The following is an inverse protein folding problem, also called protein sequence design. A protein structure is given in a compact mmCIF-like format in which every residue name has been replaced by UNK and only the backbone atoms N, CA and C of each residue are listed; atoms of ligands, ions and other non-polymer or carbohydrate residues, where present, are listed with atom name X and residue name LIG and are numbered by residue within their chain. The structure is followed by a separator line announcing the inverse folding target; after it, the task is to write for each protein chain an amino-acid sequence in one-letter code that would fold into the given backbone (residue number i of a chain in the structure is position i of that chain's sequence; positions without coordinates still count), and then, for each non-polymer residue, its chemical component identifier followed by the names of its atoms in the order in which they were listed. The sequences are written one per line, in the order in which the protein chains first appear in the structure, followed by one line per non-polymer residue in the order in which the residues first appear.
data_IF_019081091723
#
_entry.id   IF_019081091723
#
_cell.length_a   1.000
_cell.length_b   1.000
_cell.length_c   1.000
_cell.angle_alpha   90.00
_cell.angle_beta   90.00
_cell.angle_gamma   90.00
#
_symmetry.space_group_name_H-M   'P 1'
#
loop_
_entity.id
_entity.type
_entity.pdbx_description
1 polymer ?
#
# COMPACT_ATOMS: atom_id res chain seq x y z
N UNK A 1 30.89 43.68 23.77
CA UNK A 1 31.02 42.66 22.90
C UNK A 1 30.66 41.36 23.08
N UNK A 2 29.41 40.87 23.12
CA UNK A 2 29.55 39.33 22.65
C UNK A 2 27.94 39.24 22.87
N UNK A 3 27.29 39.52 22.01
CA UNK A 3 25.94 39.51 22.55
C UNK A 3 25.19 38.06 21.05
N UNK A 4 26.06 37.96 20.22
CA UNK A 4 25.66 37.21 18.98
C UNK A 4 26.02 35.50 18.20
N UNK A 5 26.77 35.34 19.66
CA UNK A 5 27.40 33.60 19.30
C UNK A 5 26.39 32.83 19.52
N UNK A 6 24.87 32.75 20.30
CA UNK A 6 23.86 31.89 20.69
C UNK A 6 22.83 31.85 19.33
N UNK A 7 22.75 32.25 18.41
CA UNK A 7 21.73 32.60 17.83
C UNK A 7 22.14 31.75 16.98
N UNK A 8 23.49 31.21 16.17
CA UNK A 8 23.74 30.72 15.30
C UNK A 8 24.02 29.17 15.34
N UNK A 9 23.67 28.81 16.67
CA UNK A 9 23.79 27.10 17.09
C UNK A 9 22.11 26.53 17.34
N UNK A 10 21.32 27.28 17.51
CA UNK A 10 19.58 27.13 17.47
C UNK A 10 19.81 27.02 15.83
N UNK A 11 20.15 27.53 14.88
CA UNK A 11 19.85 27.41 13.20
C UNK A 11 19.92 26.52 12.42
N UNK A 12 21.43 25.50 12.85
CA UNK A 12 21.48 24.40 12.16
C UNK A 12 21.07 23.05 12.74
N UNK A 13 20.01 23.39 13.77
CA UNK A 13 18.88 22.10 14.05
C UNK A 13 17.80 22.23 13.27
N UNK A 14 17.47 23.48 12.59
CA UNK A 14 16.45 23.48 12.01
C UNK A 14 16.45 22.61 10.07
N UNK A 15 17.40 22.80 9.76
CA UNK A 15 18.18 22.43 8.18
C UNK A 15 18.72 20.71 8.89
N UNK A 16 17.33 19.76 8.44
CA UNK A 16 17.68 18.33 8.65
C UNK A 16 17.56 17.59 9.51
N UNK A 17 15.83 17.18 9.80
CA UNK A 17 15.65 16.09 10.28
C UNK A 17 14.62 16.00 9.22
N UNK A 18 15.29 15.84 8.27
CA UNK A 18 15.08 14.55 6.98
C UNK A 18 15.35 13.03 8.22
N UNK A 19 14.05 12.56 8.70
CA UNK A 19 14.22 11.30 9.02
C UNK A 19 14.14 10.21 7.58
N UNK A 20 15.27 9.91 7.41
CA UNK A 20 15.21 9.18 5.94
C UNK A 20 14.45 8.24 6.00
N UNK A 21 13.04 8.09 6.05
CA UNK A 21 11.96 7.15 5.98
C UNK A 21 12.59 6.46 4.71
N UNK A 22 13.04 5.22 4.80
CA UNK A 22 13.74 4.24 3.91
C UNK A 22 12.51 3.13 3.96
N UNK A 23 11.95 3.31 2.65
CA UNK A 23 10.65 2.84 1.90
C UNK A 23 11.46 1.57 1.89
N UNK A 24 10.80 0.18 2.59
CA UNK A 24 11.09 -1.08 3.09
C UNK A 24 10.65 -1.91 2.25
N UNK A 25 9.48 -1.67 1.40
CA UNK A 25 9.13 -2.56 0.57
C UNK A 25 9.66 -2.71 -1.24
N UNK A 26 9.08 -3.62 -1.81
CA UNK A 26 9.01 -4.19 -3.43
C UNK A 26 7.56 -3.61 -3.85
N UNK A 27 7.35 -3.01 -4.26
CA UNK A 27 5.86 -2.55 -4.98
C UNK A 27 5.87 -4.09 -5.79
N UNK A 28 6.74 -3.59 -6.83
CA UNK A 28 6.58 -4.76 -7.87
C UNK A 28 8.01 -5.90 -7.83
N UNK A 29 8.04 -7.01 -7.26
CA UNK A 29 8.83 -7.66 -6.23
C UNK A 29 9.40 -8.22 -7.82
N UNK A 30 8.16 -8.42 -8.95
CA UNK A 30 8.61 -9.02 -10.72
C UNK A 30 8.32 -8.19 -11.59
N UNK A 31 9.43 -7.07 -11.60
CA UNK A 31 9.46 -5.90 -12.41
C UNK A 31 10.13 -6.71 -14.42
N UNK A 32 8.31 -6.93 -14.95
CA UNK A 32 8.45 -6.98 -16.39
C UNK A 32 8.32 -5.31 -17.62
N UNK A 33 9.54 -5.68 -18.19
CA UNK A 33 8.85 -4.74 -19.92
C UNK A 33 7.68 -5.06 -20.09
N UNK A 34 6.21 -4.05 -20.04
CA UNK A 34 5.10 -4.11 -20.27
C UNK A 34 5.52 -3.48 -21.91
N UNK A 35 5.22 -4.62 -23.00
CA UNK A 35 5.22 -4.08 -24.02
C UNK A 35 3.60 -3.44 -24.95
N UNK A 36 2.99 -3.35 -23.67
CA UNK A 36 1.67 -2.88 -24.23
C UNK A 36 1.51 -1.51 -24.27
N UNK A 37 0.38 -1.37 -25.55
CA UNK A 37 0.38 -0.30 -26.41
C UNK A 37 -0.96 0.19 -25.98
N UNK A 38 -0.80 1.26 -24.51
CA UNK A 38 -2.26 1.83 -24.39
C UNK A 38 -2.66 2.82 -24.88
N UNK A 39 -3.79 2.70 -25.09
CA UNK A 39 -4.76 3.18 -26.64
C UNK A 39 -5.16 4.95 -25.44
N UNK A 40 -4.83 5.70 -26.22
CA UNK A 40 -5.60 7.54 -25.52
C UNK A 40 -6.87 6.97 -25.45
N UNK A 41 -7.49 6.39 -25.20
CA UNK A 41 -9.24 5.82 -25.00
C UNK A 41 -9.39 4.48 -23.80
N UNK A 42 -8.44 3.95 -23.72
CA UNK A 42 -8.29 2.89 -22.27
C UNK A 42 -8.62 3.55 -21.09
N UNK A 43 -9.86 2.65 -20.59
CA UNK A 43 -10.10 3.03 -19.23
C UNK A 43 -9.81 1.77 -18.23
N UNK A 44 -8.69 1.99 -17.39
CA UNK A 44 -8.51 0.66 -16.13
C UNK A 44 -9.34 0.88 -15.65
N UNK A 45 -9.89 -0.18 -15.26
CA UNK A 45 -11.46 -0.63 -14.39
C UNK A 45 -10.23 -1.36 -12.78
N UNK A 46 -10.34 -0.66 -11.65
CA UNK A 46 -10.17 -1.35 -10.39
C UNK A 46 -11.38 -2.05 -9.76
N UNK A 47 -11.09 -3.02 -9.53
CA UNK A 47 -12.20 -3.88 -8.64
C UNK A 47 -11.50 -4.02 -7.10
N UNK A 48 -12.02 -3.30 -6.23
CA UNK A 48 -11.34 -3.80 -4.74
C UNK A 48 -12.48 -4.35 -3.97
N UNK A 49 -12.01 -5.21 -3.01
CA UNK A 49 -12.17 -6.55 -1.79
C UNK A 49 -11.82 -5.89 -0.66
N UNK A 50 -12.71 -6.00 0.42
CA UNK A 50 -11.75 -5.30 2.35
C UNK A 50 -12.19 -6.58 3.02
N UNK A 51 -10.81 -6.85 3.39
CA UNK A 51 -10.21 -8.07 4.16
C UNK A 51 -9.72 -8.04 5.48
N UNK A 52 -10.73 -8.78 5.88
CA UNK A 52 -9.89 -8.44 7.53
C UNK A 52 -9.14 -10.52 7.71
N UNK A 53 -8.10 -10.23 8.78
CA UNK A 53 -7.60 -11.33 9.33
C UNK A 53 -8.30 -11.86 10.28
N UNK A 54 -7.77 -13.37 10.92
CA UNK A 54 -8.88 -13.82 12.21
C UNK A 54 -7.73 -12.93 13.27
N UNK A 55 -8.48 -12.75 14.25
CA UNK A 55 -8.50 -11.82 14.76
C UNK A 55 -7.56 -12.42 15.99
N UNK A 56 -6.10 -11.60 16.26
CA UNK A 56 -5.23 -12.00 17.42
C UNK A 56 -4.80 -10.90 17.99
N UNK A 57 -3.68 -10.56 19.22
CA UNK A 57 -2.90 -9.28 19.69
C UNK A 57 -1.07 -9.81 19.33
N UNK A 58 -1.07 -10.33 18.39
CA UNK A 58 0.45 -10.62 17.93
C UNK A 58 1.61 -9.10 17.95
N UNK A 59 2.16 -9.02 18.97
CA UNK A 59 3.22 -7.41 18.81
C UNK A 59 3.83 -7.47 17.92
N UNK A 60 4.11 -8.37 17.15
CA UNK A 60 4.90 -8.39 16.07
C UNK A 60 3.89 -7.57 14.68
N UNK A 61 2.53 -7.21 14.66
CA UNK A 61 1.61 -6.47 13.91
C UNK A 61 1.12 -5.64 14.37
N UNK A 62 0.81 -4.50 13.53
CA UNK A 62 0.01 -3.82 13.82
C UNK A 62 -1.75 -3.80 13.64
N UNK A 63 -2.99 -3.60 14.90
CA UNK A 63 -3.92 -3.78 14.70
C UNK A 63 -4.34 -4.99 15.73
N UNK A 64 -5.61 -5.30 15.32
CA UNK A 64 -5.72 -6.63 15.86
C UNK A 64 -6.76 -7.82 14.54
N UNK A 65 -5.71 -7.28 13.58
CA UNK A 65 -6.69 -7.97 12.44
C UNK A 65 -7.96 -7.67 11.87
N UNK A 66 -8.66 -6.33 12.64
CA UNK A 66 -9.70 -6.04 12.15
C UNK A 66 -9.59 -4.49 11.70
N UNK A 67 -10.50 -4.32 10.25
CA UNK A 67 -10.19 -3.26 10.21
C UNK A 67 -11.17 -1.96 11.29
N UNK A 68 -10.37 -0.72 11.63
CA UNK A 68 -10.24 0.26 12.63
C UNK A 68 -9.94 -0.25 13.91
N UNK A 69 -9.08 -1.15 14.07
CA UNK A 69 -8.20 -1.08 15.39
C UNK A 69 -7.16 -0.96 15.49
N UNK A 70 -6.59 -0.09 14.43
CA UNK A 70 -5.20 0.61 14.13
C UNK A 70 -4.99 1.58 15.27
N UNK A 71 -6.09 2.37 15.55
CA UNK A 71 -6.05 3.81 16.49
C UNK A 71 -6.62 3.53 18.02
N UNK A 72 -5.64 4.27 18.94
CA UNK A 72 -6.31 3.79 20.40
C UNK A 72 -6.90 5.35 20.88
N UNK A 73 -7.50 5.47 22.04
CA UNK A 73 -7.45 6.27 23.02
C UNK A 73 -8.31 7.53 22.05
N UNK A 74 -7.74 8.62 22.16
CA UNK A 74 -8.37 10.08 21.26
C UNK A 74 -8.27 9.58 20.05
N UNK A 75 -7.79 9.22 19.14
CA UNK A 75 -7.14 9.30 18.00
C UNK A 75 -8.62 8.45 17.24
N UNK A 76 -9.01 7.14 18.23
CA UNK A 76 -10.39 6.64 17.77
C UNK A 76 -11.50 7.44 17.04
N UNK A 77 -11.44 8.67 17.77
CA UNK A 77 -12.53 9.27 17.67
C UNK A 77 -12.26 10.86 17.02
N UNK A 78 -10.74 11.06 16.63
CA UNK A 78 -10.08 12.68 16.35
C UNK A 78 -10.26 12.16 14.82
N UNK A 79 -11.36 13.56 14.33
CA UNK A 79 -11.65 13.69 12.66
C UNK A 79 -10.28 14.99 11.88
N UNK A 80 -9.47 15.17 13.26
CA UNK A 80 -8.26 15.86 12.58
C UNK A 80 -6.90 15.88 12.25
N UNK A 81 -6.57 14.31 12.31
CA UNK A 81 -5.57 13.18 11.94
C UNK A 81 -5.92 13.03 10.40
N UNK A 82 -4.93 12.97 9.48
CA UNK A 82 -4.99 12.06 8.50
C UNK A 82 -5.63 10.76 8.55
N UNK A 83 -6.42 10.65 7.46
CA UNK A 83 -7.36 9.44 7.33
C UNK A 83 -8.10 9.03 8.49
N UNK A 84 -8.75 9.45 9.13
CA UNK A 84 -9.32 9.34 10.43
C UNK A 84 -10.26 8.14 10.21
N UNK A 85 -11.20 7.52 11.26
CA UNK A 85 -11.60 6.44 11.49
C UNK A 85 -13.60 6.72 11.17
N UNK A 86 -14.39 6.26 10.44
CA UNK A 86 -14.21 4.67 9.92
C UNK A 86 -13.56 4.31 8.57
N UNK A 87 -12.53 3.29 8.41
CA UNK A 87 -12.01 2.71 7.22
C UNK A 87 -12.71 2.02 6.71
N UNK A 88 -13.78 2.07 5.60
CA UNK A 88 -14.69 1.23 5.15
C UNK A 88 -15.05 1.72 3.62
N UNK A 89 -15.71 1.26 2.84
CA UNK A 89 -15.97 1.37 1.81
C UNK A 89 -15.79 2.83 1.31
N UNK A 90 -16.77 3.84 1.65
CA UNK A 90 -16.52 5.12 1.54
C UNK A 90 -15.10 5.86 1.79
N UNK A 91 -14.07 5.50 2.77
CA UNK A 91 -12.79 5.72 2.63
C UNK A 91 -12.23 5.20 1.27
N UNK A 92 -12.32 3.47 1.42
CA UNK A 92 -11.24 3.63 0.22
C UNK A 92 -11.65 3.75 -1.55
N UNK A 93 -13.13 3.98 -1.49
CA UNK A 93 -13.57 4.89 -2.49
C UNK A 93 -12.82 6.12 -2.73
N UNK A 94 -12.70 6.92 -1.74
CA UNK A 94 -12.26 8.17 -1.30
C UNK A 94 -10.84 8.25 -1.89
N UNK A 95 -9.84 7.41 -1.74
CA UNK A 95 -8.83 7.16 -2.14
C UNK A 95 -8.57 6.64 -3.65
N UNK A 96 -9.37 5.88 -4.05
CA UNK A 96 -9.45 5.53 -5.65
C UNK A 96 -10.41 6.75 -6.41
N UNK A 97 -10.65 7.40 -6.04
CA UNK A 97 -11.20 8.72 -6.57
C UNK A 97 -9.57 9.85 -6.14
N UNK A 98 -9.07 9.65 -5.49
CA UNK A 98 -7.68 10.38 -5.45
C UNK A 98 -6.82 9.77 -7.02
N UNK A 99 -6.66 8.64 -6.51
CA UNK A 99 -5.99 7.43 -8.14
C UNK A 99 -6.41 7.86 -9.35
N UNK A 100 -7.75 7.82 -9.58
CA UNK A 100 -8.82 8.63 -10.72
C UNK A 100 -7.83 10.11 -11.18
N UNK A 101 -8.36 10.70 -10.25
CA UNK A 101 -8.15 12.55 -10.31
C UNK A 101 -6.26 12.28 -10.96
N UNK A 102 -5.12 11.70 -9.91
CA UNK A 102 -4.05 11.79 -10.32
C UNK A 102 -3.64 11.56 -11.65
N UNK A 103 -4.27 10.38 -12.03
CA UNK A 103 -3.79 9.64 -13.51
C UNK A 103 -4.28 10.36 -14.70
N UNK A 104 -5.76 10.99 -14.47
CA UNK A 104 -6.43 12.13 -15.29
C UNK A 104 -5.19 13.46 -15.36
N UNK A 105 -4.71 13.60 -13.90
CA UNK A 105 -4.24 14.89 -14.52
C UNK A 105 -2.35 14.44 -14.95
N UNK A 106 -2.10 13.61 -14.24
CA UNK A 106 -0.44 13.27 -15.09
C UNK A 106 -0.25 12.92 -16.32
N UNK A 107 -1.77 12.40 -17.02
CA UNK A 107 -1.24 11.95 -17.80
C UNK A 107 -2.48 12.64 -19.31
N UNK A 108 -2.41 14.12 -18.67
CA UNK A 108 -3.13 15.35 -19.30
C UNK A 108 -4.82 14.62 -19.95
N UNK A 109 -5.54 13.85 -19.11
CA UNK A 109 -6.57 12.93 -19.66
C UNK A 109 -6.72 11.96 -20.49
N UNK A 110 -5.54 11.42 -20.86
CA UNK A 110 -5.06 10.67 -21.56
C UNK A 110 -5.51 8.72 -20.41
N UNK A 111 -5.08 8.65 -19.43
CA UNK A 111 -5.56 8.01 -18.71
C UNK A 111 -6.98 8.03 -18.27
N UNK A 112 -7.81 7.04 -18.13
CA UNK A 112 -9.37 7.24 -17.32
C UNK A 112 -9.54 6.08 -16.66
N UNK A 113 -9.37 6.50 -15.35
CA UNK A 113 -9.50 5.24 -14.14
C UNK A 113 -11.11 5.13 -13.41
N UNK A 114 -11.68 3.91 -14.01
CA UNK A 114 -13.09 3.90 -13.19
C UNK A 114 -12.73 2.49 -11.91
N UNK A 115 -13.65 3.02 -11.00
CA UNK A 115 -13.48 1.96 -9.91
C UNK A 115 -14.43 1.57 -9.33
N UNK A 116 -14.85 0.03 -9.10
CA UNK A 116 -15.59 -0.42 -7.56
C UNK A 116 -15.04 -1.26 -6.57
N UNK A 117 -15.57 -0.99 -5.72
CA UNK A 117 -15.54 -1.98 -4.33
C UNK A 117 -16.25 -2.23 -4.20
N UNK A 118 -16.53 -4.00 -3.75
CA UNK A 118 -16.84 -4.86 -3.43
C UNK A 118 -18.05 -4.20 -2.29
N UNK A 119 -19.47 -4.58 -1.80
CA UNK A 119 -19.32 -4.13 -0.33
C UNK A 119 -19.13 -5.59 0.44
N UNK A 120 -19.83 -5.18 1.67
CA UNK A 120 -19.36 -6.08 2.87
C UNK A 120 -17.36 -6.07 2.95
N UNK A 121 -17.19 -6.35 4.37
CA UNK A 121 -15.85 -6.82 4.73
C UNK A 121 -15.72 -8.47 5.06
N UNK A 122 -15.09 -9.47 4.60
CA UNK A 122 -14.66 -10.53 5.21
C UNK A 122 -13.50 -10.88 5.82
N UNK A 123 -13.08 -12.12 6.17
CA UNK A 123 -12.18 -12.61 7.04
C UNK A 123 -11.33 -14.08 6.12
N UNK A 124 -10.08 -13.46 6.08
CA UNK A 124 -9.43 -14.79 5.57
C UNK A 124 -9.15 -16.03 6.62
N UNK A 125 -8.69 -17.03 6.58
CA UNK A 125 -8.61 -18.34 7.35
C UNK A 125 -7.59 -17.79 8.30
N UNK A 126 -6.16 -17.15 8.71
CA UNK A 126 -5.35 -17.24 9.14
C UNK A 126 -5.02 -15.37 9.70
N UNK A 127 -4.16 -15.48 10.70
CA UNK A 127 -3.55 -13.93 11.11
C UNK A 127 -3.15 -13.44 10.04
N UNK A 128 -2.83 -12.21 10.44
CA UNK A 128 -1.71 -11.38 9.30
C UNK A 128 -0.15 -12.00 9.34
N UNK A 129 0.53 -12.15 10.62
CA UNK A 129 1.65 -12.59 10.85
C UNK A 129 1.74 -13.73 9.26
N UNK A 130 0.86 -15.03 9.62
CA UNK A 130 0.81 -16.11 8.90
C UNK A 130 0.83 -15.67 7.52
N UNK A 131 -0.02 -15.02 7.01
CA UNK A 131 0.03 -14.67 5.09
C UNK A 131 1.55 -13.15 5.19
N UNK A 132 2.18 -12.43 5.78
CA UNK A 132 3.15 -11.88 5.90
C UNK A 132 4.65 -12.68 5.17
N UNK A 133 5.83 -12.26 4.61
CA UNK A 133 6.83 -12.99 4.46
C UNK A 133 7.49 -12.92 5.73
N UNK A 134 8.31 -13.75 6.04
CA UNK A 134 9.44 -13.29 7.01
C UNK A 134 10.21 -12.32 6.80
N UNK A 135 10.91 -11.58 8.06
CA UNK A 135 11.48 -10.71 8.06
C UNK A 135 13.10 -10.78 7.28
N UNK A 136 12.91 -9.84 6.05
CA UNK A 136 14.33 -9.81 5.34
C UNK A 136 14.27 -11.08 4.38
N UNK A 137 12.89 -11.96 4.07
CA UNK A 137 12.50 -12.53 3.21
C UNK A 137 12.13 -12.33 1.90
N UNK A 138 12.77 -12.62 0.81
CA UNK A 138 12.18 -12.13 -0.61
C UNK A 138 11.07 -13.44 -1.02
N UNK A 139 10.65 -14.14 -0.16
CA UNK A 139 9.57 -15.34 -0.30
C UNK A 139 8.30 -14.56 -0.43
N UNK A 140 7.47 -13.95 -1.29
CA UNK A 140 6.33 -13.77 -1.20
C UNK A 140 5.06 -15.32 -1.43
N UNK A 141 5.65 -16.36 -0.49
CA UNK A 141 4.36 -17.46 -1.11
C UNK A 141 3.29 -17.33 -0.30
N UNK A 142 4.17 -16.74 1.03
CA UNK A 142 2.72 -16.31 1.76
C UNK A 142 1.49 -15.29 1.47
N UNK A 143 2.04 -14.09 0.85
CA UNK A 143 1.30 -12.99 0.44
C UNK A 143 0.15 -13.64 -0.86
N UNK A 144 0.94 -14.21 -1.67
CA UNK A 144 0.53 -14.66 -2.74
C UNK A 144 -0.63 -15.35 -2.55
N UNK A 145 -0.49 -16.53 -1.43
CA UNK A 145 -1.53 -17.34 -0.88
C UNK A 145 -2.95 -16.94 -0.23
N UNK A 146 -2.54 -15.41 0.20
CA UNK A 146 -3.44 -14.51 0.67
C UNK A 146 -4.61 -13.98 -0.06
N UNK A 147 -3.73 -13.68 -1.57
CA UNK A 147 -4.36 -13.35 -2.20
C UNK A 147 -5.32 -14.13 -3.24
N UNK A 148 -4.75 -15.44 -2.89
CA UNK A 148 -5.79 -16.41 -3.74
C UNK A 148 -6.49 -16.29 -2.89
N UNK A 149 -6.65 -16.51 -1.70
CA UNK A 149 -7.73 -17.01 -0.80
C UNK A 149 -8.74 -15.46 -0.95
N UNK A 150 -8.24 -14.80 -0.74
CA UNK A 150 -9.16 -13.52 -0.36
C UNK A 150 -9.80 -13.41 -1.91
N UNK A 151 -9.75 -13.60 -2.83
CA UNK A 151 -10.46 -13.63 -4.27
C UNK A 151 -10.71 -14.98 -4.29
N UNK A 152 -10.98 -15.87 -3.68
CA UNK A 152 -11.52 -16.91 -3.51
C UNK A 152 -12.80 -16.87 -2.81
N UNK A 153 -13.03 -16.18 -1.98
CA UNK A 153 -13.77 -15.73 -0.68
C UNK A 153 -14.51 -14.77 -1.29
N UNK A 154 -14.32 -14.25 -1.74
CA UNK A 154 -14.92 -12.64 -2.85
C UNK A 154 -15.89 -13.31 -4.01
N UNK A 155 -15.58 -14.22 -4.97
CA UNK A 155 -15.83 -14.85 -5.75
C UNK A 155 -16.84 -16.03 -5.17
N UNK A 156 -17.02 -16.06 -3.72
CA UNK A 156 -17.77 -17.23 -3.33
C UNK A 156 -19.01 -16.53 -2.73
N UNK A 157 -18.71 -15.21 -2.19
CA UNK A 157 -19.66 -14.34 -1.58
C UNK A 157 -20.37 -13.33 -3.02
N UNK A 158 -19.83 -13.41 -3.95
CA UNK A 158 -20.77 -12.69 -5.01
C UNK A 158 -21.11 -13.65 -6.44
N UNK A 159 -21.81 -14.81 -6.22
CA UNK A 159 -22.26 -15.59 -7.38
C UNK A 159 -22.44 -14.95 -8.68
N UNK A 160 -21.93 -15.24 -9.75
CA UNK A 160 -22.55 -14.35 -10.79
C UNK A 160 -21.47 -12.86 -11.18
N UNK A 161 -21.07 -12.34 -9.86
CA UNK A 161 -20.50 -11.25 -10.26
C UNK A 161 -19.21 -11.83 -11.20
N UNK A 162 -18.85 -10.29 -12.37
CA UNK A 162 -18.01 -10.67 -13.63
C UNK A 162 -16.60 -10.15 -13.11
N UNK A 163 -16.03 -10.77 -12.64
CA UNK A 163 -14.71 -9.79 -12.50
C UNK A 163 -13.38 -10.14 -13.37
N UNK A 164 -14.10 -10.79 -14.82
CA UNK A 164 -13.04 -10.24 -15.97
C UNK A 164 -13.43 -8.68 -16.90
N UNK A 165 -14.54 -8.33 -16.41
CA UNK A 165 -15.00 -6.83 -16.77
C UNK A 165 -13.89 -5.77 -16.21
N UNK A 166 -12.52 -6.18 -15.39
CA UNK A 166 -11.99 -5.39 -14.36
C UNK A 166 -10.38 -5.56 -14.80
N UNK A 167 -9.69 -4.53 -14.70
CA UNK A 167 -8.11 -4.82 -14.98
C UNK A 167 -7.54 -4.96 -13.98
N UNK A 168 -7.59 -4.19 -12.62
CA UNK A 168 -6.85 -4.61 -11.68
C UNK A 168 -7.19 -4.50 -10.59
N UNK A 169 -7.00 -5.87 -9.80
CA UNK A 169 -7.73 -6.69 -8.38
C UNK A 169 -6.49 -5.72 -7.35
N UNK A 170 -7.81 -5.00 -6.56
CA UNK A 170 -6.84 -4.52 -5.44
C UNK A 170 -7.35 -5.24 -4.20
N UNK A 171 -7.06 -5.57 -2.99
CA UNK A 171 -7.27 -6.00 -2.13
C UNK A 171 -6.52 -5.37 -0.54
N UNK A 172 -7.63 -4.23 -0.54
CA UNK A 172 -7.80 -3.44 1.01
C UNK A 172 -7.86 -4.14 2.25
N UNK A 173 -6.40 -4.43 3.18
CA UNK A 173 -6.60 -5.57 4.18
C UNK A 173 -6.13 -4.80 5.13
N UNK A 174 -6.80 -5.05 6.61
CA UNK A 174 -7.31 -4.44 8.30
C UNK A 174 -5.60 -4.33 8.63
N UNK A 175 -5.71 -3.12 9.17
CA UNK A 175 -4.29 -2.96 10.04
C UNK A 175 -3.36 -2.04 8.96
N UNK A 176 -2.20 -2.64 9.30
CA UNK A 176 -0.97 -1.54 8.96
C UNK A 176 -0.30 -2.17 8.04
N UNK A 177 0.93 -1.66 6.66
CA UNK A 177 1.37 -2.13 6.16
C UNK A 177 2.84 -2.04 6.44
N UNK A 178 3.88 -2.76 5.89
CA UNK A 178 5.45 -2.86 6.23
C UNK A 178 6.10 -2.45 5.15
N UNK A 179 5.67 -1.12 5.09
CA UNK A 179 6.17 -0.27 3.97
C UNK A 179 7.31 0.59 4.45
N UNK A 180 7.59 1.28 5.51
CA UNK A 180 8.17 1.84 6.25
C UNK A 180 8.93 1.62 7.19
N UNK A 181 10.07 1.99 7.37
CA UNK A 181 10.58 1.69 8.52
C UNK A 181 10.71 3.44 8.97
N UNK A 182 10.43 3.05 10.83
CA UNK A 182 9.78 4.38 11.79
C UNK A 182 11.42 3.97 12.84
N UNK A 183 11.56 5.32 13.21
CA UNK A 183 12.82 5.52 14.03
C UNK A 183 12.44 3.95 15.25
N UNK A 184 13.54 3.39 15.52
CA UNK A 184 13.18 2.55 16.31
C UNK A 184 12.70 1.24 16.19
N UNK A 185 12.50 1.03 15.24
CA UNK A 185 11.93 -0.11 14.23
C UNK A 185 13.08 -1.47 14.56
N UNK A 186 13.03 -2.53 14.68
CA UNK A 186 14.41 -3.67 15.25
C UNK A 186 14.22 -4.63 13.79
N UNK A 187 13.21 -4.16 12.45
CA UNK A 187 13.28 -4.91 11.75
C UNK A 187 12.43 -6.50 11.94
N UNK A 188 11.99 -6.66 12.69
CA UNK A 188 10.76 -8.06 13.26
C UNK A 188 9.69 -8.14 13.07
N UNK A 189 9.28 -6.86 12.16
CA UNK A 189 7.31 -6.44 11.99
C UNK A 189 7.45 -7.61 10.85
N UNK A 190 5.78 -7.74 11.50
CA UNK A 190 4.69 -8.93 10.78
C UNK A 190 4.00 -8.34 9.99
N UNK A 191 4.22 -7.63 9.71
CA UNK A 191 2.87 -6.48 9.25
C UNK A 191 2.84 -7.04 7.41
N UNK A 192 1.88 -7.16 6.69
CA UNK A 192 1.86 -7.60 5.53
C UNK A 192 2.22 -6.58 4.53
N UNK A 193 2.79 -6.62 3.40
CA UNK A 193 3.79 -6.01 3.00
C UNK A 193 2.93 -5.23 1.95
N UNK A 194 2.73 -4.39 1.47
CA UNK A 194 2.34 -3.36 -0.38
C UNK A 194 3.01 -3.94 -0.89
N UNK A 195 1.95 -4.34 -2.09
CA UNK A 195 2.76 -5.23 -3.04
C UNK A 195 1.43 -5.34 -4.33
N UNK A 196 2.15 -5.02 -5.75
CA UNK A 196 1.20 -5.30 -6.56
C UNK A 196 2.01 -6.89 -7.31
N UNK A 197 1.14 -7.82 -7.64
CA UNK A 197 1.80 -9.06 -7.55
C UNK A 197 1.51 -9.45 -9.25
N UNK A 198 2.06 -8.70 -10.22
CA UNK A 198 1.82 -9.12 -12.00
C UNK A 198 1.61 -10.46 -11.93
N UNK A 199 1.24 -10.73 -13.05
CA UNK A 199 0.72 -11.87 -14.10
C UNK A 199 1.98 -13.37 -13.85
N UNK A 200 3.21 -12.91 -14.47
CA UNK A 200 4.22 -13.06 -14.38
C UNK A 200 4.81 -13.37 -12.39
N UNK A 201 4.45 -13.11 -12.00
CA UNK A 201 4.83 -12.64 -10.12
C UNK A 201 3.83 -14.02 -9.46
N UNK A 202 2.51 -13.93 -9.79
CA UNK A 202 1.43 -15.09 -9.20
C UNK A 202 2.07 -16.49 -9.96
N UNK A 203 2.39 -16.38 -11.36
CA UNK A 203 2.68 -17.59 -12.05
C UNK A 203 4.03 -18.29 -11.34
N UNK A 204 5.18 -17.40 -11.00
CA UNK A 204 6.54 -17.61 -10.58
C UNK A 204 6.40 -18.13 -8.98
N UNK A 205 5.27 -17.24 -8.19
CA UNK A 205 5.74 -17.87 -7.06
C UNK A 205 4.62 -19.07 -6.31
N UNK A 206 3.35 -19.00 -7.24
CA UNK A 206 2.45 -20.30 -6.78
C UNK A 206 2.71 -21.35 -8.21
N UNK A 207 4.27 -21.29 -8.32
CA UNK A 207 4.37 -22.43 -9.26
C UNK A 207 3.06 -22.92 -10.52
N UNK A 208 2.50 -21.90 -11.09
CA UNK A 208 1.49 -21.91 -12.14
C UNK A 208 -0.09 -22.20 -11.30
N UNK A 209 0.47 -22.70 -10.44
CA UNK A 209 -1.28 -22.72 -9.14
C UNK A 209 -2.01 -21.57 -8.71
N UNK A 210 -2.71 -20.91 -10.49
CA UNK A 210 -3.36 -19.84 -10.13
C UNK A 210 -4.94 -20.18 -9.99
N UNK A 211 -5.36 -21.07 -9.55
CA UNK A 211 -6.46 -21.33 -9.56
C UNK A 211 -6.98 -20.42 -8.08
N UNK A 212 -8.26 -20.06 -8.20
CA UNK A 212 -8.80 -18.96 -7.47
C UNK A 212 -8.49 -17.39 -7.37
N UNK A 213 -7.24 -17.29 -8.13
CA UNK A 213 -7.27 -15.97 -8.10
C UNK A 213 -8.52 -15.03 -9.61
N UNK A 214 -8.75 -13.92 -9.91
CA UNK A 214 -9.28 -13.57 -11.05
C UNK A 214 -8.77 -13.34 -11.80
N UNK A 215 -9.13 -13.28 -13.62
CA UNK A 215 -8.87 -13.32 -14.68
C UNK A 215 -8.76 -11.66 -15.36
N UNK A 216 -8.37 -11.01 -15.56
CA UNK A 216 -8.79 -9.78 -16.25
C UNK A 216 -9.11 -9.50 -17.67
N UNK A 217 -9.59 -8.22 -18.31
CA UNK A 217 -9.92 -8.01 -19.78
C UNK A 217 -8.79 -8.76 -20.83
N UNK A 218 -7.31 -8.69 -19.81
CA UNK A 218 -6.08 -9.03 -21.46
C UNK A 218 -6.23 -10.42 -20.78
N UNK A 219 -6.93 -11.33 -19.98
CA UNK A 219 -6.46 -13.29 -19.66
C UNK A 219 -5.03 -13.16 -19.08
N UNK A 220 -5.01 -12.23 -18.10
CA UNK A 220 -3.91 -12.06 -17.07
C UNK A 220 -4.37 -12.27 -15.88
N UNK A 221 -2.88 -12.52 -14.82
CA UNK A 221 -3.67 -12.57 -13.56
C UNK A 221 -2.96 -11.43 -12.76
N UNK A 222 -3.14 -10.21 -11.70
CA UNK A 222 -2.80 -9.53 -10.92
C UNK A 222 -3.60 -9.69 -9.59
N UNK A 223 -3.00 -8.79 -8.69
CA UNK A 223 -3.34 -8.20 -7.16
C UNK A 223 -2.53 -7.46 -7.14
N UNK A 224 -3.12 -6.27 -6.10
CA UNK A 224 -2.43 -5.24 -5.67
C UNK A 224 -2.94 -5.47 -3.95
N UNK A 225 -2.00 -5.53 -3.55
CA UNK A 225 -2.47 -5.48 -1.95
C UNK A 225 -2.24 -4.59 -1.17
N UNK A 226 -2.61 -3.52 -0.61
CA UNK A 226 -2.88 -2.10 0.27
C UNK A 226 -3.20 -2.51 1.57
N UNK A 227 -2.63 -1.54 2.67
CA UNK A 227 -3.32 -1.80 4.25
C UNK A 227 -4.21 -0.77 4.11
N UNK A 228 -5.19 -1.08 5.38
CA UNK A 228 -5.99 0.40 5.36
C UNK A 228 -5.60 1.49 5.64
N UNK A 229 -4.36 1.53 6.10
CA UNK A 229 -3.51 2.88 6.28
C UNK A 229 -2.11 2.53 6.85
N UNK A 230 -1.36 3.36 6.21
CA UNK A 230 0.33 3.55 6.79
C UNK A 230 0.45 4.31 8.03
N UNK A 231 -0.53 4.95 9.28
CA UNK A 231 -0.78 5.77 10.22
C UNK A 231 -0.20 4.50 11.14
N UNK A 232 0.34 4.89 12.07
CA UNK A 232 0.79 4.40 13.36
C UNK A 232 1.11 4.49 14.54
N UNK A 233 0.78 4.32 15.38
CA UNK A 233 0.77 5.03 16.90
C UNK A 233 2.14 4.44 17.29
N UNK A 234 3.15 5.03 18.07
CA UNK A 234 4.44 4.87 18.24
C UNK A 234 4.50 5.15 19.75
N UNK A 235 5.25 4.66 20.19
CA UNK A 235 5.48 4.68 21.73
C UNK A 235 6.69 5.33 21.39
N UNK A 236 7.36 6.58 22.31
CA UNK A 236 8.78 7.49 22.29
C UNK A 236 8.87 7.97 23.70
N UNK A 237 9.90 8.56 23.58
CA UNK A 237 10.56 8.96 24.81
C UNK A 237 9.63 10.37 25.25
N UNK A 238 8.48 10.32 26.32
CA UNK A 238 7.54 11.39 26.79
C UNK A 238 6.17 11.13 25.86
N UNK A 239 5.99 10.33 25.62
CA UNK A 239 4.41 9.93 25.65
C UNK A 239 4.27 8.77 24.25
N UNK A 240 2.64 8.28 23.82
CA UNK A 240 2.50 7.72 22.18
C UNK A 240 2.65 9.04 21.46
N UNK A 241 3.11 8.68 20.07
CA UNK A 241 2.68 10.04 19.21
C UNK A 241 2.26 9.04 17.87
N UNK A 242 1.53 9.75 17.82
CA UNK A 242 0.68 9.45 16.17
C UNK A 242 1.85 9.81 14.90
N UNK A 243 2.43 8.72 13.76
CA UNK A 243 2.74 9.12 12.99
C UNK A 243 1.70 8.59 11.43
N UNK A 244 1.23 10.10 10.99
CA UNK A 244 0.72 10.08 10.05
C UNK A 244 0.49 10.14 8.35
N UNK A 245 0.22 9.14 8.16
CA UNK A 245 1.22 8.44 6.44
C UNK A 245 -0.56 7.88 5.54
N UNK A 246 -0.62 8.67 4.48
CA UNK A 246 -1.84 8.29 3.69
C UNK A 246 -1.16 6.85 2.31
N UNK A 247 -1.72 6.18 2.12
CA UNK A 247 -1.89 5.19 1.66
C UNK A 247 -2.04 5.76 -0.02
N UNK A 248 -2.29 6.90 -0.59
CA UNK A 248 -2.42 7.46 -1.92
C UNK A 248 -1.07 7.34 -2.64
N UNK A 249 -0.26 7.69 -2.09
CA UNK A 249 0.88 7.19 -3.09
C UNK A 249 1.35 5.66 -3.23
N UNK A 250 1.24 5.12 -2.53
CA UNK A 250 1.52 3.60 -2.64
C UNK A 250 0.24 2.82 -3.92
N UNK A 251 -1.19 3.20 -3.88
CA UNK A 251 -2.12 2.94 -4.82
C UNK A 251 -1.71 3.72 -5.93
N UNK A 252 -1.34 5.03 -6.04
CA UNK A 252 -0.65 5.57 -7.34
C UNK A 252 0.82 4.61 -7.83
N UNK A 253 1.62 4.32 -7.25
CA UNK A 253 2.66 3.99 -7.50
C UNK A 253 2.52 2.14 -7.86
N UNK A 254 1.23 1.76 -7.30
CA UNK A 254 0.96 0.21 -7.52
C UNK A 254 0.39 0.16 -8.77
N UNK A 255 -0.88 1.27 -8.95
CA UNK A 255 -1.52 1.37 -10.78
C UNK A 255 -0.01 1.34 -11.46
N UNK A 256 0.65 2.64 -11.69
CA UNK A 256 2.27 2.57 -12.18
C UNK A 256 3.11 1.94 -12.85
N UNK A 257 2.55 0.21 -11.80
CA UNK A 257 3.50 -0.45 -11.59
C UNK A 257 2.50 -1.60 -12.53
N UNK A 258 1.49 -1.70 -12.57
CA UNK A 258 0.63 -2.25 -13.55
C UNK A 258 0.46 -1.69 -14.51
N UNK A 259 0.91 -0.47 -14.75
CA UNK A 259 1.11 0.33 -16.58
C UNK A 259 2.05 0.08 -16.69
N UNK A 260 3.37 -0.78 -16.13
CA UNK A 260 4.64 -0.82 -16.80
C UNK A 260 6.08 -0.05 -16.15
N UNK A 261 5.61 0.75 -15.15
CA UNK A 261 6.87 1.59 -14.81
C UNK A 261 7.63 1.06 -13.59
N UNK A 262 8.85 0.62 -13.48
CA UNK A 262 9.92 0.08 -12.33
C UNK A 262 9.85 1.08 -11.43
N UNK A 263 10.38 0.28 -10.44
CA UNK A 263 10.80 1.21 -9.19
C UNK A 263 12.41 1.61 -9.81
N UNK A 264 11.74 3.06 -8.69
CA UNK A 264 13.11 4.10 -9.26
C UNK A 264 14.07 4.41 -7.75
N UNK A 265 13.63 3.45 -6.81
CA UNK A 265 14.63 3.52 -5.74
C UNK A 265 15.97 1.83 -5.71
N UNK A 266 16.56 1.82 -5.33
CA UNK A 266 17.29 0.12 -4.81
C UNK A 266 16.30 -0.51 -3.89
N UNK A 267 15.84 -1.57 -5.04
CA UNK A 267 14.79 -2.48 -4.77
C UNK A 267 16.16 -3.29 -3.63
N UNK A 268 16.97 -3.60 -3.78
CA UNK A 268 17.77 -4.49 -2.52
C UNK A 268 17.69 -3.62 -0.83
N UNK A 269 17.93 -2.65 -1.14
CA UNK A 269 18.47 -1.78 0.32
C UNK A 269 17.47 -0.63 0.60
N UNK A 270 16.74 -0.57 -0.47
CA UNK A 270 15.14 0.63 -0.01
C UNK A 270 15.44 1.96 -0.05
N UNK A 271 16.86 1.90 -0.64
CA UNK A 271 17.70 3.59 -0.46
C UNK A 271 16.98 4.50 -2.04
N UNK A 272 16.38 5.46 -1.52
CA UNK A 272 16.27 6.28 -2.42
C UNK A 272 17.22 6.43 -3.47
N UNK A 273 16.58 6.75 -4.93
CA UNK A 273 17.78 7.19 -5.64
C UNK A 273 17.27 8.75 -6.74
N UNK A 274 15.94 8.58 -7.00
CA UNK A 274 15.77 9.83 -7.08
C UNK A 274 14.31 10.52 -6.80
N UNK A 275 14.51 10.25 -5.13
CA UNK A 275 14.15 10.82 -4.25
C UNK A 275 12.38 11.34 -4.44
N UNK A 276 12.40 12.69 -4.45
CA UNK A 276 10.37 13.20 -4.11
C UNK A 276 10.07 13.40 -5.81
N UNK A 277 11.38 13.37 -6.80
CA UNK A 277 11.00 13.95 -8.27
C UNK A 277 10.32 12.92 -8.99
N UNK A 278 10.61 11.78 -8.30
CA UNK A 278 10.19 10.59 -9.34
C UNK A 278 8.36 9.81 -8.87
N UNK A 279 7.60 9.79 -8.91
CA UNK A 279 6.95 8.52 -7.97
C UNK A 279 7.25 7.47 -7.86
N UNK A 280 8.03 6.44 -8.43
CA UNK A 280 8.18 5.00 -8.45
C UNK A 280 9.77 5.17 -7.51
N UNK A 281 9.80 6.11 -6.54
CA UNK A 281 11.00 6.30 -5.71
C UNK A 281 9.94 5.82 -4.16
N UNK A 282 10.59 5.06 -3.30
CA UNK A 282 9.92 5.24 -1.90
C UNK A 282 9.83 6.53 -1.16
N UNK A 283 10.41 7.34 -1.76
CA UNK A 283 10.72 8.97 -0.43
C UNK A 283 9.42 9.56 -1.51
N UNK A 284 9.01 9.63 -2.96
CA UNK A 284 7.85 10.13 -3.63
C UNK A 284 6.76 9.52 -3.16
N UNK A 285 6.47 8.15 -2.90
CA UNK A 285 5.75 7.68 -2.16
C UNK A 285 5.13 8.54 -1.30
N UNK A 286 5.96 8.52 -0.33
CA UNK A 286 5.72 9.08 1.30
C UNK A 286 5.77 10.60 1.35
N UNK A 287 5.66 11.39 -0.07
CA UNK A 287 5.98 13.00 0.05
C UNK A 287 5.22 13.63 0.77
N UNK A 288 4.96 14.27 1.65
CA UNK A 288 4.00 15.10 2.23
C UNK A 288 3.70 13.79 3.43
N UNK A 289 4.30 13.04 3.87
CA UNK A 289 2.90 11.76 3.95
C UNK A 289 2.52 11.04 3.17
N UNK A 290 2.76 10.56 1.80
CA UNK A 290 1.79 10.11 0.78
C UNK A 290 0.49 10.78 0.49
N UNK A 291 0.39 12.18 0.79
CA UNK A 291 -0.81 12.92 0.85
C UNK A 291 -0.42 13.44 -0.65
N UNK A 292 0.51 14.08 -1.47
CA UNK A 292 0.64 14.57 -2.69
C UNK A 292 2.23 13.48 -3.05
N UNK A 293 2.00 12.62 -3.71
CA UNK A 293 2.93 12.08 -4.69
C UNK A 293 2.94 13.05 -6.16
N UNK A 294 4.56 13.00 -6.41
CA UNK A 294 4.86 14.12 -7.48
C UNK A 294 4.04 13.57 -9.03
N UNK A 295 3.28 14.86 -9.62
CA UNK A 295 2.71 15.02 -10.58
C UNK A 295 3.44 15.20 -11.91
#
# INVERSE_FOLDING_TARGET
MFKNFYLLFFACLLTGTLSAQSFIGKINPFPEKINNSFSANDTIKILSIMVNFQADRDGATFGDGKFGSIYTGANRTDNTILDPLPHNKAYFESHLEFVKNYFAKVSNNNVHIEYFVLPDTFSVSQTMRNYSPEPNSDDFTRTANFSKEAWTIAATMNPGFNFSDYDIFTIFHAGVGRDVSLPGSLGNERDLPSVYLSDRALKEILNNNITGLPVNRNGEYNSMIIPETESREVDVIGGRVLFELSINGLLVASVASHLGLPDLFNTETGLSAIGRFGLMDGQAIFAYGGTYPPE
#
